data_IF_581641642106
#
_entry.id   IF_581641642106
#
_cell.length_a   1.000
_cell.length_b   1.000
_cell.length_c   1.000
_cell.angle_alpha   90.00
_cell.angle_beta   90.00
_cell.angle_gamma   90.00
#
_symmetry.space_group_name_H-M   'P 1'
#
loop_
_entity.id
_entity.type
_entity.pdbx_description
1 polymer ?
#
# COMPACT_ATOMS: atom_id res chain seq x y z
N UNK A 1 16.41 11.71 -10.87
CA UNK A 1 16.26 9.91 -11.12
C UNK A 1 16.04 9.27 -9.30
N UNK A 2 14.84 8.78 -9.04
CA UNK A 2 15.10 8.44 -8.00
C UNK A 2 15.68 7.17 -7.65
N UNK A 3 16.72 7.38 -6.48
CA UNK A 3 17.22 6.09 -6.47
C UNK A 3 16.04 5.30 -5.47
N UNK A 4 16.04 3.57 -6.08
CA UNK A 4 15.03 2.58 -5.26
C UNK A 4 15.55 1.19 -5.38
N UNK A 5 16.35 0.68 -4.35
CA UNK A 5 17.23 -0.41 -3.89
C UNK A 5 18.21 -0.19 -4.39
N UNK A 6 18.84 1.02 -4.75
CA UNK A 6 20.35 1.08 -5.11
C UNK A 6 20.71 1.04 -6.64
N UNK A 7 19.34 1.60 -7.36
CA UNK A 7 18.89 1.30 -8.78
C UNK A 7 18.67 2.90 -9.02
N UNK A 8 18.79 3.27 -10.09
CA UNK A 8 17.99 4.75 -10.92
C UNK A 8 17.22 4.43 -11.90
N UNK A 9 16.00 5.37 -11.17
CA UNK A 9 14.46 5.08 -12.64
C UNK A 9 14.30 6.26 -13.02
N UNK A 10 14.09 6.47 -13.80
CA UNK A 10 13.23 8.05 -14.34
C UNK A 10 11.90 8.14 -14.24
N UNK A 11 12.36 8.95 -13.96
CA UNK A 11 10.47 9.46 -12.73
C UNK A 11 9.39 9.63 -13.73
N UNK A 12 10.04 10.34 -15.22
CA UNK A 12 8.38 9.88 -16.26
C UNK A 12 9.06 8.80 -17.39
N UNK A 13 8.19 8.46 -17.37
CA UNK A 13 7.95 6.71 -18.60
C UNK A 13 6.56 6.86 -19.52
N UNK A 14 6.49 7.22 -20.74
CA UNK A 14 5.83 7.08 -21.74
C UNK A 14 4.13 7.67 -20.74
N UNK A 15 4.28 8.72 -20.44
CA UNK A 15 3.23 9.47 -19.88
C UNK A 15 2.69 8.82 -18.18
N UNK A 16 3.61 8.64 -17.75
CA UNK A 16 3.74 7.70 -16.24
C UNK A 16 4.48 8.50 -15.75
N UNK A 17 4.25 8.73 -14.36
CA UNK A 17 5.25 9.01 -13.18
C UNK A 17 5.31 7.84 -12.08
N UNK A 18 6.59 7.72 -12.34
CA UNK A 18 7.30 6.64 -10.89
C UNK A 18 6.65 7.60 -9.44
N UNK A 19 5.84 7.25 -8.77
CA UNK A 19 5.61 7.00 -7.49
C UNK A 19 5.89 5.84 -6.63
N UNK A 20 6.91 6.31 -5.91
CA UNK A 20 7.57 4.84 -4.87
C UNK A 20 7.72 3.51 -6.21
N UNK A 21 7.61 2.39 -5.84
CA UNK A 21 7.95 1.31 -7.04
C UNK A 21 7.53 1.35 -8.10
N UNK A 22 6.11 1.98 -8.10
CA UNK A 22 5.23 1.97 -9.52
C UNK A 22 5.10 2.74 -10.38
N UNK A 23 5.33 2.58 -11.93
CA UNK A 23 4.56 3.51 -12.67
C UNK A 23 2.84 3.97 -12.89
N UNK A 24 2.72 5.02 -12.67
CA UNK A 24 1.25 5.58 -12.33
C UNK A 24 0.93 6.09 -13.99
N UNK A 25 -0.04 6.04 -14.37
CA UNK A 25 -0.54 7.32 -15.45
C UNK A 25 -0.14 8.72 -14.52
N UNK A 26 0.22 9.42 -15.55
CA UNK A 26 0.20 10.59 -15.08
C UNK A 26 -1.00 11.47 -14.75
N UNK A 27 -2.14 11.23 -15.34
CA UNK A 27 -4.06 11.61 -15.22
C UNK A 27 -4.46 10.82 -13.46
N UNK A 28 -3.92 9.60 -13.06
CA UNK A 28 -4.05 8.88 -11.87
C UNK A 28 -3.02 9.07 -10.82
N UNK A 29 -1.96 9.57 -10.81
CA UNK A 29 -1.12 10.00 -9.65
C UNK A 29 -2.22 10.77 -8.75
N UNK A 30 -2.54 11.86 -9.00
CA UNK A 30 -2.66 12.56 -7.83
C UNK A 30 -4.04 11.50 -6.92
N UNK A 31 -5.05 10.73 -7.43
CA UNK A 31 -6.03 10.11 -6.99
C UNK A 31 -5.25 8.93 -6.38
N UNK A 32 -4.46 8.62 -6.79
CA UNK A 32 -3.38 7.04 -6.62
C UNK A 32 -2.71 7.18 -5.17
N UNK A 33 -2.23 8.50 -5.14
CA UNK A 33 -1.84 8.88 -3.74
C UNK A 33 -2.60 9.21 -2.74
N UNK A 34 -3.64 9.92 -2.95
CA UNK A 34 -4.52 10.08 -1.75
C UNK A 34 -5.17 9.28 -1.57
N UNK A 35 -5.18 8.31 -2.43
CA UNK A 35 -6.27 6.45 -1.80
C UNK A 35 -4.79 6.12 -0.72
N UNK A 36 -3.86 5.73 -1.31
CA UNK A 36 -3.14 4.94 -1.03
C UNK A 36 -2.72 5.65 0.72
N UNK A 37 -2.88 7.25 0.77
CA UNK A 37 -2.61 7.22 2.11
C UNK A 37 -3.71 7.09 3.02
N UNK A 38 -4.88 7.14 2.55
CA UNK A 38 -6.39 6.69 2.94
C UNK A 38 -6.49 5.55 3.70
N UNK A 39 -6.00 4.67 2.91
CA UNK A 39 -6.01 3.20 3.17
C UNK A 39 -5.24 2.45 3.70
N UNK A 40 -4.06 3.42 3.76
CA UNK A 40 -2.70 2.72 4.50
C UNK A 40 -3.66 3.01 5.91
N UNK A 41 -3.63 3.96 6.15
CA UNK A 41 -4.24 4.60 7.36
C UNK A 41 -5.55 3.39 8.30
N UNK A 42 -6.69 3.02 7.09
CA UNK A 42 -8.05 2.24 7.52
C UNK A 42 -7.12 0.60 7.70
N UNK A 43 -5.97 0.60 6.76
CA UNK A 43 -5.83 -0.75 6.83
C UNK A 43 -4.63 -0.85 8.29
N UNK A 44 -4.24 0.10 8.36
CA UNK A 44 -3.30 0.03 9.58
C UNK A 44 -4.49 -0.01 11.29
N UNK A 45 -5.14 0.90 10.84
CA UNK A 45 -6.45 0.54 12.16
C UNK A 45 -6.65 -0.98 12.06
N UNK A 46 -6.98 -1.55 11.21
CA UNK A 46 -7.40 -3.19 11.10
C UNK A 46 -6.30 -4.11 11.60
N UNK A 47 -4.74 -3.65 11.27
CA UNK A 47 -3.88 -4.83 11.27
C UNK A 47 -3.50 -3.93 13.26
N UNK A 48 -3.90 -3.08 13.53
CA UNK A 48 -3.54 -2.68 15.21
C UNK A 48 -4.75 -3.66 16.32
N UNK A 49 -5.71 -3.91 15.19
CA UNK A 49 -6.78 -5.12 15.62
C UNK A 49 -6.65 -6.21 16.04
N UNK A 50 -5.71 -6.86 15.11
CA UNK A 50 -5.88 -8.10 14.99
C UNK A 50 -3.90 -8.94 15.47
N UNK A 51 -3.32 -7.73 15.13
CA UNK A 51 -1.79 -7.69 15.66
C UNK A 51 -1.78 -6.93 17.09
N UNK A 52 -0.35 -7.29 17.55
CA UNK A 52 0.41 -7.01 18.83
C UNK A 52 1.26 -5.38 18.47
N UNK A 53 1.45 -5.01 17.28
CA UNK A 53 2.05 -4.33 16.28
C UNK A 53 1.48 -4.44 14.77
N UNK A 54 1.31 -2.61 14.91
CA UNK A 54 1.21 -2.41 13.14
C UNK A 54 2.47 -1.06 12.65
N UNK A 55 2.61 -1.32 11.51
CA UNK A 55 3.31 -0.10 10.83
C UNK A 55 3.23 -0.05 9.70
N UNK A 56 3.76 0.78 8.69
CA UNK A 56 3.85 1.24 7.35
C UNK A 56 5.57 0.70 7.04
N UNK A 57 5.77 0.41 6.02
CA UNK A 57 7.10 -0.30 5.75
C UNK A 57 7.37 -0.20 4.41
N UNK A 58 8.52 -0.55 4.13
CA UNK A 58 9.12 -0.52 2.43
C UNK A 58 9.04 0.67 1.78
N UNK A 59 8.77 1.82 2.19
CA UNK A 59 8.61 3.21 1.62
C UNK A 59 9.81 3.43 0.88
N UNK A 60 9.98 3.76 -0.26
CA UNK A 60 10.85 3.92 -1.09
C UNK A 60 11.96 2.46 -1.75
N UNK A 61 11.35 1.86 -1.20
CA UNK A 61 11.73 0.24 -1.86
C UNK A 61 11.63 -0.25 -2.72
N UNK A 62 12.22 -1.17 -3.79
CA UNK A 62 12.01 -1.82 -5.07
C UNK A 62 10.50 -2.48 -4.80
N UNK A 63 10.35 -3.29 -3.34
CA UNK A 63 8.91 -4.07 -3.25
C UNK A 63 7.85 -2.91 -3.49
N UNK A 64 7.76 -1.81 -2.63
CA UNK A 64 6.53 -0.70 -2.76
C UNK A 64 6.32 -0.64 -1.19
N UNK A 65 5.43 0.44 -0.88
CA UNK A 65 4.98 0.53 0.33
C UNK A 65 4.06 -0.35 0.71
N UNK A 66 3.76 -1.01 1.99
CA UNK A 66 3.48 -1.72 2.66
C UNK A 66 2.73 -1.78 4.45
N UNK A 67 1.61 -2.23 4.72
CA UNK A 67 1.76 -2.08 6.50
C UNK A 67 1.84 -2.99 6.58
N UNK A 68 2.18 -3.90 7.42
CA UNK A 68 3.26 -4.67 8.25
C UNK A 68 2.14 -4.85 9.83
N UNK A 69 1.66 -6.27 9.65
CA UNK A 69 1.79 -6.51 11.49
C UNK A 69 2.56 -7.59 12.12
N UNK A 70 2.79 -7.10 13.20
CA UNK A 70 3.99 -7.97 13.75
C UNK A 70 3.22 -8.74 15.14
N UNK A 71 4.40 -9.42 15.67
CA UNK A 71 3.88 -10.36 16.69
C UNK A 71 4.99 -9.27 18.22
N UNK A 72 4.80 -10.24 19.24
CA UNK A 72 5.52 -9.15 20.83
C UNK A 72 6.84 -9.27 20.32
N UNK A 73 7.53 -10.19 19.85
CA UNK A 73 9.11 -10.07 19.50
C UNK A 73 9.00 -9.70 18.36
N UNK A 74 8.14 -8.23 17.63
CA UNK A 74 8.65 -7.68 16.29
C UNK A 74 8.84 -8.89 15.07
N UNK A 75 8.74 -9.93 15.48
CA UNK A 75 8.02 -11.15 13.98
C UNK A 75 7.20 -10.36 12.55
N UNK A 76 7.38 -10.62 11.71
CA UNK A 76 6.31 -10.49 10.34
C UNK A 76 5.29 -11.36 10.69
N UNK A 77 4.12 -10.88 10.54
CA UNK A 77 3.06 -12.07 11.10
C UNK A 77 2.31 -11.86 10.04
N UNK A 78 2.26 -10.84 9.03
CA UNK A 78 1.23 -10.46 7.78
C UNK A 78 1.77 -9.02 7.19
N UNK A 79 1.89 -8.74 5.64
CA UNK A 79 2.09 -7.86 4.98
C UNK A 79 0.71 -7.83 3.92
N UNK A 80 0.72 -6.59 3.47
CA UNK A 80 -0.15 -5.89 2.80
C UNK A 80 0.59 -5.17 1.77
N UNK A 81 0.80 -4.95 0.12
CA UNK A 81 1.20 -3.67 0.06
C UNK A 81 0.17 -2.55 -0.39
N UNK A 82 0.53 -1.36 -0.28
CA UNK A 82 -0.12 -0.14 -1.13
C UNK A 82 0.26 -0.16 -2.67
N UNK A 83 0.01 -1.05 -3.03
CA UNK A 83 0.42 -0.85 -4.83
C UNK A 83 -1.27 -0.49 -5.38
N UNK A 84 -0.82 -0.28 -6.33
CA UNK A 84 -2.22 0.16 -7.48
C UNK A 84 -3.28 -0.54 -7.52
N UNK A 85 -3.07 -1.61 -7.54
CA UNK A 85 -4.27 -3.01 -7.26
C UNK A 85 -4.54 -2.98 -6.05
N UNK A 86 -4.16 -3.15 -5.06
CA UNK A 86 -4.51 -3.19 -4.03
C UNK A 86 -5.66 -2.05 -3.46
N UNK A 87 -4.98 -0.67 -4.16
CA UNK A 87 -5.78 0.29 -3.62
C UNK A 87 -7.17 0.43 -4.19
N UNK A 88 -6.77 -0.03 -5.69
CA UNK A 88 -8.27 0.28 -6.12
C UNK A 88 -8.83 -1.06 -6.25
N UNK A 89 -8.50 -1.91 -5.19
CA UNK A 89 -9.55 -2.80 -4.85
C UNK A 89 -10.63 -2.44 -3.14
N UNK A 90 -9.65 -1.94 -2.65
CA UNK A 90 -10.17 -1.21 -1.29
C UNK A 90 -10.86 -0.20 -1.92
N UNK A 91 -10.51 0.63 -3.29
CA UNK A 91 -11.97 1.64 -3.41
C UNK A 91 -12.89 1.14 -4.30
N UNK A 92 -12.55 -0.04 -4.54
CA UNK A 92 -13.94 -0.98 -5.36
C UNK A 92 -14.80 -1.31 -3.95
N UNK A 93 -14.51 -2.08 -3.05
CA UNK A 93 -14.86 -2.44 -1.70
C UNK A 93 -15.48 -1.22 -1.03
N UNK A 94 -15.12 -0.03 -0.76
CA UNK A 94 -15.57 1.29 -0.19
C UNK A 94 -17.08 1.80 -0.75
N UNK A 95 -16.57 1.79 -2.41
CA UNK A 95 -17.87 2.06 -3.14
C UNK A 95 -18.87 1.06 -3.18
N UNK A 96 -18.78 0.15 -2.91
CA UNK A 96 -19.57 -1.11 -2.25
C UNK A 96 -20.36 -1.32 -0.96
N UNK A 97 -19.78 -0.34 -0.07
CA UNK A 97 -20.29 -0.49 1.59
C UNK A 97 -19.48 -2.26 1.41
N UNK A 98 -18.54 -2.37 1.61
CA UNK A 98 -18.29 -3.44 1.59
C UNK A 98 -16.21 -3.52 1.99
N UNK A 99 -16.17 -2.62 2.88
CA UNK A 99 -14.83 -2.63 2.90
C UNK A 99 -14.28 -3.10 4.07
N UNK A 100 -14.82 -3.35 5.31
CA UNK A 100 -14.42 -4.25 5.93
C UNK A 100 -14.78 -5.80 5.67
N UNK A 101 -15.35 -5.83 4.54
CA UNK A 101 -15.92 -7.70 4.42
C UNK A 101 -14.24 -7.92 3.77
N UNK A 102 -13.63 -6.82 2.96
CA UNK A 102 -12.49 -7.09 2.08
C UNK A 102 -11.30 -6.56 3.01
N UNK A 103 -11.40 -6.01 3.78
CA UNK A 103 -10.33 -5.96 5.04
C UNK A 103 -10.57 -7.54 5.98
N UNK A 104 -10.93 -8.04 6.27
CA UNK A 104 -11.07 -9.45 6.59
C UNK A 104 -10.49 -9.92 5.54
N UNK A 105 -10.95 -10.28 4.45
CA UNK A 105 -10.28 -10.98 3.49
C UNK A 105 -9.18 -11.30 3.12
N UNK A 106 -8.28 -10.01 3.17
CA UNK A 106 -6.93 -9.84 2.54
C UNK A 106 -6.03 -9.99 4.09
N UNK A 107 -6.80 -9.65 4.79
CA UNK A 107 -6.01 -9.89 6.47
C UNK A 107 -5.86 -11.34 6.82
N UNK A 108 -7.22 -12.62 6.80
CA UNK A 108 -7.08 -13.65 7.11
C UNK A 108 -6.62 -14.49 5.76
N UNK A 109 -6.87 -13.99 4.51
CA UNK A 109 -6.61 -15.14 3.57
C UNK A 109 -4.43 -15.23 3.54
#
# INVERSE_FOLDING_TARGET
MPEIGGEFFPEKMNGMTLVDAYYILDEEVEEYVFYREKYAEILLKAFKEKYNSAERAFQGSQDGEAVIGLDEDGNLMNLIHLDPMTVDEMKKAEKEDKIEEYLEYIIEG
#
